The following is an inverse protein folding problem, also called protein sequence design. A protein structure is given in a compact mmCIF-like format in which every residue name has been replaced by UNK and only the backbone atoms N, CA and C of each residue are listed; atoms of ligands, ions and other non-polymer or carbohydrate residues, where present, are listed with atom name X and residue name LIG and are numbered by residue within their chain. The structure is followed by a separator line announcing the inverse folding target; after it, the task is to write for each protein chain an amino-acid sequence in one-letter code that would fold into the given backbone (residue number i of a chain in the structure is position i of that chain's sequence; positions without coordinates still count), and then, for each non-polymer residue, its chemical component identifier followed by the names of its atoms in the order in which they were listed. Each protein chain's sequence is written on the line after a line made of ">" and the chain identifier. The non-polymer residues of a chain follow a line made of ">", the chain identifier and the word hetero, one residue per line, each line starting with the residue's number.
data_IF_105998003914
#
_entry.id   IF_105998003914
#
_cell.length_a   1.000
_cell.length_b   1.000
_cell.length_c   1.000
_cell.angle_alpha   90.00
_cell.angle_beta   90.00
_cell.angle_gamma   90.00
#
_symmetry.space_group_name_H-M   'P 1'
#
loop_
_entity.id
_entity.type
_entity.pdbx_description
1 polymer ?
#
# COMPACT_ATOMS: atom_id res chain seq x y z
N UNK A 1 -20.41 -3.45 18.20
CA UNK A 1 -19.95 -2.93 17.14
C UNK A 1 -19.97 -4.27 15.70
N UNK A 2 -20.25 -3.16 14.75
CA UNK A 2 -20.01 -4.20 13.51
C UNK A 2 -18.78 -4.00 13.17
N UNK A 3 -18.37 -5.32 12.57
CA UNK A 3 -16.93 -5.46 11.74
C UNK A 3 -16.80 -4.84 10.77
N UNK A 4 -15.81 -3.94 10.61
CA UNK A 4 -15.49 -3.42 8.91
C UNK A 4 -15.85 -4.48 7.65
N UNK A 5 -16.11 -4.23 6.69
CA UNK A 5 -16.20 -4.36 5.55
C UNK A 5 -14.63 -4.81 5.12
N UNK A 6 -13.67 -3.95 5.20
CA UNK A 6 -12.12 -3.35 4.98
C UNK A 6 -11.25 -3.55 6.03
N UNK A 7 -10.37 -4.05 5.81
CA UNK A 7 -9.40 -3.61 6.63
C UNK A 7 -7.85 -3.43 5.73
N UNK A 8 -7.68 -1.68 5.62
CA UNK A 8 -6.39 -1.63 4.89
C UNK A 8 -5.21 -1.06 5.70
N UNK A 9 -4.43 -1.56 5.72
CA UNK A 9 -3.14 -1.62 5.73
C UNK A 9 -2.48 -1.07 5.45
N UNK A 10 -1.83 0.43 5.90
CA UNK A 10 -1.06 1.42 5.57
C UNK A 10 0.94 1.05 6.09
N UNK A 11 1.57 1.75 5.58
CA UNK A 11 3.03 1.71 6.58
C UNK A 11 3.95 1.95 5.16
N UNK A 12 5.12 2.08 5.34
CA UNK A 12 6.60 2.50 4.53
C UNK A 12 6.76 0.64 3.36
N UNK A 13 7.13 0.61 2.50
CA UNK A 13 7.71 -0.85 2.02
C UNK A 13 8.39 -1.39 2.67
N UNK A 14 8.20 -2.67 2.77
CA UNK A 14 9.43 -3.57 3.49
C UNK A 14 8.69 -3.40 5.21
N UNK A 15 7.38 -2.77 4.97
CA UNK A 15 6.56 -3.10 6.74
C UNK A 15 6.12 -3.81 6.98
N UNK A 16 6.08 -4.94 6.46
CA UNK A 16 5.18 -6.64 6.86
C UNK A 16 4.11 -6.19 6.16
N UNK A 17 3.33 -5.56 5.14
CA UNK A 17 1.35 -5.24 4.78
C UNK A 17 1.29 -6.43 4.01
N UNK A 18 2.28 -6.86 3.12
CA UNK A 18 2.02 -8.22 2.40
C UNK A 18 1.45 -9.19 3.35
N UNK A 19 2.54 -9.21 4.58
CA UNK A 19 2.39 -10.24 5.13
C UNK A 19 1.49 -10.54 5.80
N UNK A 20 1.27 -9.56 6.65
CA UNK A 20 0.23 -9.37 7.56
C UNK A 20 -1.08 -9.47 6.99
N UNK A 21 -1.15 -8.81 6.07
CA UNK A 21 -2.40 -8.70 5.01
C UNK A 21 -2.66 -10.22 4.57
N UNK A 22 -1.99 -10.89 4.27
CA UNK A 22 -2.39 -12.37 4.03
C UNK A 22 -2.61 -13.21 5.11
N UNK A 23 -2.19 -12.86 6.07
CA UNK A 23 -2.57 -14.25 7.22
C UNK A 23 -3.79 -13.29 7.97
N UNK A 24 -4.40 -11.58 7.65
CA UNK A 24 -5.62 -11.43 8.31
C UNK A 24 -6.58 -12.13 7.13
N UNK A 25 -6.24 -11.97 6.17
CA UNK A 25 -7.43 -12.29 4.70
C UNK A 25 -7.65 -14.45 5.22
N UNK A 26 -6.76 -14.67 5.96
CA UNK A 26 -7.12 -16.24 5.98
C UNK A 26 -7.94 -16.25 7.19
N UNK A 27 -7.48 -15.71 8.25
CA UNK A 27 -8.06 -15.74 9.53
C UNK A 27 -9.43 -15.45 9.57
N UNK A 28 -9.68 -14.11 8.53
CA UNK A 28 -10.94 -13.91 8.69
C UNK A 28 -11.45 -14.17 7.42
N UNK A 29 -11.32 -15.20 6.80
CA UNK A 29 -12.23 -15.78 5.73
C UNK A 29 -12.18 -14.34 4.69
N UNK A 30 -11.26 -13.57 4.26
CA UNK A 30 -11.86 -12.11 3.48
C UNK A 30 -10.51 -12.78 2.02
N UNK A 31 -11.17 -11.71 1.23
CA UNK A 31 -10.30 -11.40 0.34
C UNK A 31 -8.58 -10.49 0.34
N UNK A 32 -7.80 -11.29 0.06
CA UNK A 32 -6.81 -10.11 -0.16
C UNK A 32 -6.34 -9.15 -1.15
N UNK A 33 -6.07 -8.34 -0.85
CA UNK A 33 -6.49 -7.27 -2.35
C UNK A 33 -4.82 -6.24 -1.82
N UNK A 34 -4.01 -6.61 -2.78
CA UNK A 34 -2.65 -5.56 -2.70
C UNK A 34 -2.70 -5.00 -4.18
N UNK A 35 -2.46 -3.82 -3.84
CA UNK A 35 -2.70 -3.13 -5.02
C UNK A 35 -1.52 -2.60 -5.73
N UNK A 36 -0.30 -2.68 -5.67
CA UNK A 36 0.71 -2.99 -6.28
C UNK A 36 0.78 -4.26 -7.31
N UNK A 37 -0.30 -5.57 -7.00
CA UNK A 37 -0.30 -6.79 -7.39
C UNK A 37 -1.60 -6.00 -8.38
N UNK A 38 -2.60 -5.53 -7.92
CA UNK A 38 -3.42 -5.04 -8.78
C UNK A 38 -3.32 -4.31 -9.96
N UNK A 39 -2.14 -3.59 -9.53
CA UNK A 39 -1.97 -2.61 -10.56
C UNK A 39 -0.68 -3.28 -11.45
N UNK A 40 0.13 -4.46 -11.52
CA UNK A 40 0.66 -4.75 -12.31
C UNK A 40 -0.17 -6.07 -13.01
N UNK A 41 -1.33 -6.76 -12.62
CA UNK A 41 -2.37 -7.59 -13.10
C UNK A 41 -3.02 -6.45 -14.12
N UNK A 42 -3.93 -5.39 -13.91
CA UNK A 42 -4.33 -4.43 -15.00
C UNK A 42 -3.41 -4.05 -15.85
N UNK A 43 -1.81 -3.59 -15.76
CA UNK A 43 -1.12 -3.37 -16.73
C UNK A 43 -0.49 -4.52 -17.67
N UNK A 44 -0.79 -5.88 -17.20
CA UNK A 44 -0.26 -6.69 -18.15
C UNK A 44 1.92 -6.08 -17.29
N UNK A 45 2.26 -5.52 -16.77
CA UNK A 45 3.56 -5.63 -16.31
C UNK A 45 4.02 -5.04 -15.36
N UNK A 46 5.10 -5.25 -14.70
CA UNK A 46 5.44 -4.75 -13.23
C UNK A 46 5.66 -3.43 -13.13
N UNK A 47 5.79 -2.99 -12.14
CA UNK A 47 5.53 -2.00 -11.11
C UNK A 47 6.86 -0.97 -11.83
N UNK A 48 8.28 -1.70 -11.86
CA UNK A 48 9.44 -1.35 -12.32
C UNK A 48 8.98 -0.99 -13.85
N UNK A 49 8.56 -1.88 -15.10
CA UNK A 49 8.47 -1.89 -15.61
C UNK A 49 7.65 -0.61 -16.34
N UNK A 50 6.43 -0.32 -15.36
CA UNK A 50 6.06 0.90 -15.35
C UNK A 50 6.52 2.02 -15.07
N UNK A 51 7.12 2.31 -13.85
CA UNK A 51 8.11 3.28 -13.82
C UNK A 51 8.73 3.86 -14.73
N UNK A 52 9.52 2.76 -15.30
CA UNK A 52 11.02 2.98 -16.15
C UNK A 52 10.06 3.17 -17.99
N UNK A 53 9.15 3.07 -18.56
CA UNK A 53 8.24 3.08 -19.74
C UNK A 53 7.52 4.78 -19.65
N UNK A 54 6.33 4.58 -18.50
CA UNK A 54 5.40 5.42 -18.11
C UNK A 54 6.15 6.40 -17.56
N UNK A 55 6.75 6.06 -16.37
CA UNK A 55 6.95 7.30 -15.37
C UNK A 55 6.10 6.87 -14.09
N UNK A 56 6.48 7.90 -12.78
CA UNK A 56 5.88 7.86 -11.61
C UNK A 56 4.65 8.45 -11.59
N UNK A 57 4.03 8.98 -12.18
CA UNK A 57 2.76 9.73 -12.31
C UNK A 57 1.68 8.96 -12.93
N UNK A 58 2.08 8.02 -14.24
CA UNK A 58 1.28 7.16 -14.64
C UNK A 58 0.98 5.69 -13.43
N UNK A 59 2.07 5.65 -13.23
CA UNK A 59 2.29 4.58 -11.84
C UNK A 59 1.11 4.81 -10.75
N UNK A 60 1.36 5.91 -10.22
CA UNK A 60 0.21 6.49 -9.37
C UNK A 60 -1.01 6.84 -9.82
N UNK A 61 -1.58 6.92 -10.96
CA UNK A 61 -2.80 6.55 -11.47
C UNK A 61 -3.11 5.45 -11.20
N UNK A 62 -2.24 4.83 -11.46
CA UNK A 62 -2.59 3.25 -12.00
C UNK A 62 -3.14 2.44 -10.27
N UNK A 63 -2.28 3.22 -9.41
CA UNK A 63 -2.46 3.01 -7.49
C UNK A 63 -3.93 3.49 -7.72
N UNK A 64 -4.11 4.81 -7.97
CA UNK A 64 -5.51 5.18 -7.69
C UNK A 64 -6.66 4.95 -8.16
N UNK A 65 -6.80 4.36 -9.26
CA UNK A 65 -7.35 3.68 -9.91
C UNK A 65 -7.59 2.27 -8.85
N UNK A 66 -6.48 1.72 -8.84
CA UNK A 66 -6.34 -0.13 -7.79
C UNK A 66 -6.89 0.06 -6.51
N UNK A 67 -6.54 1.61 -6.17
CA UNK A 67 -7.05 1.67 -4.65
C UNK A 67 -8.84 1.91 -4.94
N UNK A 68 -9.15 2.77 -5.35
CA UNK A 68 -10.74 3.18 -6.18
C UNK A 68 -11.66 1.52 -6.33
N UNK A 69 -10.90 0.65 -7.54
CA UNK A 69 -11.16 -0.44 -7.24
C UNK A 69 -11.69 -1.58 -6.30
N UNK A 70 -10.45 -1.52 -5.10
CA UNK A 70 -10.46 -2.34 -3.74
C UNK A 70 -11.53 -2.07 -3.19
N UNK A 71 -11.53 -0.71 -2.84
CA UNK A 71 -12.87 -0.19 -1.91
C UNK A 71 -13.95 0.07 -2.14
N UNK A 72 -14.30 -0.55 -3.45
CA UNK A 72 -15.30 -0.08 -4.32
C UNK A 72 -16.54 -1.49 -4.08
N UNK A 73 -15.29 -2.76 -3.78
CA UNK A 73 -15.86 -4.10 -3.66
C UNK A 73 -16.90 -4.44 -3.00
N UNK A 74 -17.62 -5.63 -2.72
CA UNK A 74 -18.92 -5.62 -2.42
C UNK A 74 -18.65 -6.86 -1.20
N UNK A 75 -17.35 -7.81 -1.03
CA UNK A 75 -17.03 -8.91 -0.25
C UNK A 75 -16.48 -8.33 0.68
N UNK A 76 -15.80 -9.26 1.66
CA UNK A 76 -14.97 -8.54 2.98
C UNK A 76 -13.67 -8.62 2.53
N UNK A 77 -13.11 -7.93 2.62
CA UNK A 77 -11.22 -7.74 1.98
C UNK A 77 -10.69 -6.92 3.31
N UNK A 78 -9.32 -7.69 2.77
CA UNK A 78 -8.25 -6.87 3.57
C UNK A 78 -7.13 -6.34 2.25
N UNK A 79 -6.67 -5.06 2.65
CA UNK A 79 -6.02 -4.49 1.38
C UNK A 79 -4.92 -3.69 1.98
N UNK A 80 -3.65 -4.44 1.19
CA UNK A 80 -2.52 -4.10 1.50
C UNK A 80 -2.29 -3.49 0.58
N UNK A 81 -2.26 -1.74 0.75
CA UNK A 81 -1.96 -0.57 -0.04
C UNK A 81 -0.57 0.20 0.25
N UNK A 82 -0.04 0.12 -1.48
CA UNK A 82 1.35 0.31 -2.09
C UNK A 82 1.69 1.81 -0.66
N UNK A 83 3.01 1.48 -0.72
CA UNK A 83 3.14 2.54 0.46
C UNK A 83 3.26 4.20 -0.13
N UNK A 84 3.25 4.40 -1.13
CA UNK A 84 2.92 5.76 -1.92
C UNK A 84 1.43 6.15 -1.78
N UNK A 85 0.47 5.28 -1.55
CA UNK A 85 -0.99 5.48 -2.15
C UNK A 85 -1.17 6.86 -1.03
N UNK A 86 -0.41 6.99 0.27
CA UNK A 86 -1.06 8.07 0.85
C UNK A 86 -0.51 9.19 0.85
N UNK A 87 0.25 9.04 -0.42
CA UNK A 87 0.96 10.38 -0.89
C UNK A 87 0.35 11.55 -1.90
N UNK A 88 -1.16 10.95 -2.46
CA UNK A 88 -1.95 11.83 -2.85
C UNK A 88 -3.46 12.08 -2.37
N UNK A 89 -4.07 13.38 -2.17
CA UNK A 89 -4.81 13.41 -1.14
C UNK A 89 -6.32 13.14 -1.30
N UNK A 90 -6.78 12.75 -3.42
CA UNK A 90 -7.79 11.82 -3.36
C UNK A 90 -7.97 10.30 -3.10
N UNK A 91 -6.79 9.54 -2.89
CA UNK A 91 -6.45 8.53 -2.20
C UNK A 91 -6.74 8.45 -0.51
N UNK A 92 -6.25 9.21 -0.18
CA UNK A 92 -6.10 9.87 1.30
C UNK A 92 -8.08 10.42 2.13
N UNK A 93 -8.62 10.64 0.59
CA UNK A 93 -10.35 11.04 1.02
C UNK A 93 -10.91 9.88 0.77
N UNK A 94 -10.87 8.78 -0.11
CA UNK A 94 -10.79 7.60 -0.12
C UNK A 94 -11.17 6.56 1.36
N UNK A 95 -9.96 6.58 1.58
CA UNK A 95 -9.67 5.53 2.82
C UNK A 95 -10.01 6.67 3.95
N UNK A 96 -10.24 7.92 4.35
CA UNK A 96 -10.58 8.44 5.06
C UNK A 96 -12.47 8.22 5.01
N UNK A 97 -12.82 8.68 3.91
CA UNK A 97 -14.29 8.33 3.32
C UNK A 97 -14.46 6.50 4.32
N UNK A 98 -13.82 6.05 3.84
CA UNK A 98 -14.27 4.72 4.19
C UNK A 98 -14.12 4.46 5.73
N UNK A 99 -13.32 5.03 6.62
CA UNK A 99 -13.06 4.93 7.97
C UNK A 99 -13.99 5.33 8.67
N UNK A 100 -14.67 6.96 8.26
CA UNK A 100 -15.75 7.64 8.60
C UNK A 100 -17.04 7.07 8.71
N UNK A 101 -17.17 6.39 7.18
CA UNK A 101 -18.54 5.75 6.83
C UNK A 101 -18.81 4.11 7.99
N UNK A 102 -17.36 3.83 8.63
CA UNK A 102 -17.42 2.59 9.25
C UNK A 102 -17.01 1.27 8.76
N UNK A 103 -17.18 1.58 7.18
CA UNK A 103 -16.75 0.34 6.14
C UNK A 103 -15.11 0.07 6.20
N UNK A 104 -14.74 0.70 6.80
CA UNK A 104 -12.60 -0.21 6.66
C UNK A 104 -12.24 0.21 8.34
N UNK A 105 -11.59 -0.61 8.72
CA UNK A 105 -10.83 0.01 9.77
C UNK A 105 -9.36 0.14 8.85
N UNK A 106 -8.32 1.27 9.29
CA UNK A 106 -6.93 1.34 8.66
C UNK A 106 -6.17 1.23 9.93
N UNK A 107 -4.90 0.44 9.46
CA UNK A 107 -4.04 -0.03 10.26
C UNK A 107 -2.64 0.68 9.98
N UNK A 108 -1.91 1.48 10.57
CA UNK A 108 -0.56 2.02 10.10
C UNK A 108 0.26 0.66 10.97
N UNK A 109 1.36 -0.24 9.56
CA UNK A 109 2.16 -1.08 10.34
C UNK A 109 3.52 -0.16 10.43
N UNK A 110 4.32 1.08 11.61
CA UNK A 110 4.80 1.44 11.52
C UNK A 110 6.04 0.73 12.28
N UNK A 111 7.48 0.93 11.46
CA UNK A 111 8.24 -0.16 11.31
C UNK A 111 9.83 1.43 11.05
N UNK A 112 10.94 0.77 12.35
CA UNK A 112 11.90 1.75 12.28
C UNK A 112 12.41 2.01 10.94
N UNK A 113 13.09 2.86 10.26
CA UNK A 113 14.01 3.10 9.10
C UNK A 113 14.61 2.21 8.87
N UNK A 114 15.97 1.80 9.81
CA UNK A 114 16.87 1.14 9.78
C UNK A 114 16.24 -0.46 9.76
N UNK A 115 15.30 -1.02 10.21
CA UNK A 115 14.77 -2.31 10.09
C UNK A 115 14.23 -2.13 8.83
N UNK A 116 13.44 -1.11 8.36
CA UNK A 116 12.85 -1.49 6.89
C UNK A 116 14.63 -1.63 5.88
N UNK A 117 15.71 -1.04 6.03
CA UNK A 117 16.86 -0.94 5.57
C UNK A 117 17.01 -2.54 5.23
N UNK A 118 17.16 -3.20 6.51
CA UNK A 118 17.89 -4.45 6.58
C UNK A 118 16.69 -5.57 5.41
N UNK A 119 15.40 -5.23 5.85
CA UNK A 119 14.04 -5.82 4.99
C UNK A 119 14.40 -5.90 3.45
N UNK A 120 14.43 -4.37 3.26
CA UNK A 120 14.71 -4.26 2.12
C UNK A 120 15.22 -4.82 1.17
N UNK A 121 16.63 -4.70 1.63
CA UNK A 121 18.31 -5.29 1.03
C UNK A 121 18.25 -6.54 0.96
N UNK A 122 17.02 -7.22 1.48
CA UNK A 122 17.17 -9.14 1.22
C UNK A 122 15.96 -9.58 0.49
N UNK A 123 15.04 -8.25 -0.27
CA UNK A 123 13.94 -8.13 -0.78
C UNK A 123 14.06 -7.84 -2.15
N UNK A 124 12.94 -8.03 -3.09
CA UNK A 124 13.07 -7.92 -4.14
C UNK A 124 13.21 -6.47 -4.63
N UNK A 125 13.68 -5.93 -5.94
CA UNK A 125 13.97 -4.78 -6.63
C UNK A 125 12.70 -3.87 -6.37
N UNK A 126 13.38 -2.86 -5.79
CA UNK A 126 12.27 -1.69 -5.97
C UNK A 126 12.57 -0.36 -6.26
N UNK A 127 11.75 0.31 -7.09
CA UNK A 127 12.43 2.06 -8.69
C UNK A 127 13.09 2.43 -7.36
N UNK A 128 12.45 2.76 -6.65
CA UNK A 128 12.33 4.00 -5.59
C UNK A 128 14.10 3.91 -4.67
N UNK A 129 14.48 3.14 -4.70
CA UNK A 129 15.42 2.20 -3.89
C UNK A 129 16.66 1.74 -4.13
N UNK A 130 16.85 2.21 -5.73
CA UNK A 130 17.65 1.68 -6.69
C UNK A 130 19.03 2.53 -6.61
N UNK A 131 18.88 3.39 -5.84
CA UNK A 131 20.14 4.52 -5.43
C UNK A 131 20.89 4.33 -4.04
N UNK A 132 20.10 4.72 -3.44
CA UNK A 132 20.33 5.29 -2.02
C UNK A 132 19.41 4.60 -0.74
N UNK A 133 19.25 2.91 -0.52
CA UNK A 133 18.37 2.40 0.19
C UNK A 133 17.73 3.51 1.49
N UNK A 134 18.73 3.23 1.90
CA UNK A 134 18.68 3.89 3.42
C UNK A 134 18.19 5.37 3.52
N UNK A 135 18.93 6.54 2.57
CA UNK A 135 18.60 7.54 2.79
C UNK A 135 16.70 7.65 2.08
N UNK A 136 16.40 7.01 1.03
CA UNK A 136 15.43 6.81 0.31
C UNK A 136 14.47 6.87 1.79
N UNK A 137 14.69 5.57 2.36
CA UNK A 137 13.95 4.96 3.19
C UNK A 137 13.54 6.03 4.37
N UNK A 138 14.39 6.71 5.47
CA UNK A 138 14.68 7.69 6.23
C UNK A 138 13.87 8.78 5.75
N UNK A 139 14.06 9.72 4.42
CA UNK A 139 12.79 10.61 3.50
C UNK A 139 11.90 10.02 3.87
N UNK A 140 11.69 9.17 3.00
CA UNK A 140 9.88 8.30 3.01
C UNK A 140 9.49 8.30 4.16
N UNK A 141 10.04 7.79 5.26
CA UNK A 141 9.51 7.75 6.27
C UNK A 141 9.02 9.17 7.11
N UNK A 142 10.30 9.93 7.46
CA UNK A 142 10.09 11.64 7.97
C UNK A 142 8.72 12.07 6.69
N UNK A 143 8.59 11.89 5.30
CA UNK A 143 7.59 13.05 4.84
C UNK A 143 6.15 12.24 5.06
N UNK A 144 6.19 10.80 4.61
CA UNK A 144 5.01 9.94 5.01
C UNK A 144 4.35 9.48 6.08
N UNK A 145 5.34 9.45 6.85
CA UNK A 145 4.65 9.27 8.51
C UNK A 145 4.02 10.05 8.72
N UNK A 146 2.96 11.35 9.13
CA UNK A 146 2.13 12.42 8.89
C UNK A 146 1.08 11.97 8.36
N UNK A 147 1.25 11.36 7.18
CA UNK A 147 0.01 10.88 6.35
C UNK A 147 -0.57 9.58 6.64
N UNK A 148 0.29 8.60 7.10
CA UNK A 148 -0.23 7.26 7.55
C UNK A 148 -1.49 7.65 8.44
N UNK A 149 -0.66 8.41 9.27
CA UNK A 149 -1.36 9.00 10.95
C UNK A 149 -2.76 9.34 10.90
#
# INVERSE_FOLDING_TARGET
>A
VASPRFIVLVGLMGSGKSAVARRLAASMDAALLDTDKMVEDAAGRTVREIFAEDGEEAFRAAEEEALRSALGGGSRAVIAAAGGVVTREPNRALINGARRDGAAWVVWLRTDPEALVERVSRGGHRPLLDDDPRATLVRLHDERSPLYA
#
